data_IF_054332446101
#
_entry.id   IF_054332446101
#
_cell.length_a   1.000
_cell.length_b   1.000
_cell.length_c   1.000
_cell.angle_alpha   90.00
_cell.angle_beta   90.00
_cell.angle_gamma   90.00
#
_symmetry.space_group_name_H-M   'P 1'
#
loop_
_entity.id
_entity.type
_entity.pdbx_description
1 polymer ?
#
# COMPACT_ATOMS: atom_id res chain seq x y z
N UNK A 1 -29.60 36.12 -29.24
CA UNK A 1 -29.16 35.78 -30.38
C UNK A 1 -28.21 34.34 -29.87
N UNK A 2 -27.94 32.79 -30.47
CA UNK A 2 -27.35 31.87 -29.75
C UNK A 2 -26.07 32.55 -30.49
N UNK A 3 -25.16 32.46 -29.93
CA UNK A 3 -23.77 32.97 -30.37
C UNK A 3 -23.26 31.47 -31.27
N UNK A 4 -22.95 31.49 -32.66
CA UNK A 4 -22.61 30.51 -32.99
C UNK A 4 -21.24 30.04 -32.81
N UNK A 5 -21.24 28.73 -32.40
CA UNK A 5 -19.63 28.07 -31.66
C UNK A 5 -19.17 27.47 -32.66
N UNK A 6 -18.31 28.14 -33.18
CA UNK A 6 -17.18 27.37 -33.98
C UNK A 6 -16.85 26.30 -33.83
N UNK A 7 -15.95 25.45 -34.17
CA UNK A 7 -15.84 24.09 -33.97
C UNK A 7 -14.36 24.83 -34.56
N UNK A 8 -13.21 24.38 -33.31
CA UNK A 8 -11.73 24.73 -33.33
C UNK A 8 -11.09 23.86 -33.41
N UNK A 9 -11.35 22.33 -32.80
CA UNK A 9 -10.97 21.33 -32.67
C UNK A 9 -11.56 19.86 -33.16
N UNK A 10 -12.30 19.28 -34.42
CA UNK A 10 -13.13 18.85 -35.11
C UNK A 10 -13.11 17.15 -34.82
N UNK A 11 -11.14 16.80 -34.34
CA UNK A 11 -10.81 15.59 -33.86
C UNK A 11 -11.52 15.32 -32.58
N UNK A 12 -11.97 15.95 -31.86
CA UNK A 12 -12.13 15.76 -29.95
C UNK A 12 -14.36 15.36 -30.52
N UNK A 13 -14.52 15.75 -32.09
CA UNK A 13 -16.27 14.99 -31.97
C UNK A 13 -15.91 13.66 -32.50
N UNK A 14 -14.88 13.01 -33.21
CA UNK A 14 -14.86 11.99 -33.26
C UNK A 14 -14.40 11.09 -32.33
N UNK A 15 -13.34 11.72 -31.15
CA UNK A 15 -13.11 10.84 -30.02
C UNK A 15 -14.74 10.72 -29.11
N UNK A 16 -16.00 11.31 -29.27
CA UNK A 16 -17.40 11.11 -28.96
C UNK A 16 -17.49 9.97 -28.96
N UNK A 17 -17.41 9.33 -30.60
CA UNK A 17 -17.91 8.09 -30.39
C UNK A 17 -17.51 7.13 -29.20
N UNK A 18 -16.22 6.94 -29.06
CA UNK A 18 -15.46 6.06 -28.03
C UNK A 18 -15.82 6.30 -26.84
N UNK A 19 -16.48 7.57 -26.23
CA UNK A 19 -16.65 7.61 -24.99
C UNK A 19 -18.27 6.75 -24.80
N UNK A 20 -17.84 6.43 -23.28
CA UNK A 20 -19.05 5.20 -22.87
C UNK A 20 -20.32 5.87 -21.67
N UNK A 21 -19.60 7.15 -21.15
CA UNK A 21 -20.18 7.87 -20.51
C UNK A 21 -21.20 9.75 -20.94
N UNK A 22 -22.07 9.74 -20.67
CA UNK A 22 -22.27 11.09 -21.34
C UNK A 22 -21.50 12.18 -20.81
N UNK A 23 -21.16 12.34 -19.43
CA UNK A 23 -19.88 13.21 -19.31
C UNK A 23 -18.84 13.23 -19.84
N UNK A 24 -18.14 12.10 -20.59
CA UNK A 24 -16.56 12.18 -21.34
C UNK A 24 -17.28 12.90 -22.79
N UNK A 25 -18.49 12.46 -22.76
CA UNK A 25 -19.25 13.05 -24.70
C UNK A 25 -18.90 14.38 -24.33
N UNK A 26 -19.92 14.80 -23.49
CA UNK A 26 -19.69 16.35 -23.24
C UNK A 26 -18.61 16.84 -22.82
N UNK A 27 -17.36 16.53 -22.12
CA UNK A 27 -15.75 16.88 -21.92
C UNK A 27 -15.21 16.77 -23.54
N UNK A 28 -15.68 15.90 -24.51
CA UNK A 28 -14.88 16.29 -25.35
C UNK A 28 -15.58 16.73 -26.46
N UNK A 29 -17.08 16.88 -26.19
CA UNK A 29 -17.70 17.85 -27.17
C UNK A 29 -17.04 19.20 -26.82
N UNK A 30 -17.04 19.69 -25.79
CA UNK A 30 -16.57 20.82 -24.93
C UNK A 30 -15.46 21.32 -25.96
N UNK A 31 -14.05 20.56 -25.56
CA UNK A 31 -12.74 20.43 -25.78
C UNK A 31 -12.95 20.87 -27.23
N UNK A 32 -13.94 20.44 -28.45
CA UNK A 32 -13.96 20.60 -30.05
C UNK A 32 -14.64 22.17 -30.39
N UNK A 33 -15.15 22.44 -29.22
CA UNK A 33 -15.17 23.93 -29.12
C UNK A 33 -14.37 24.61 -28.31
N UNK A 34 -13.07 24.01 -28.42
CA UNK A 34 -11.71 24.65 -27.29
C UNK A 34 -12.03 25.38 -25.63
N UNK A 35 -12.96 24.32 -25.36
CA UNK A 35 -13.75 24.68 -23.61
C UNK A 35 -12.91 23.59 -23.25
N UNK A 36 -12.01 24.12 -22.19
CA UNK A 36 -11.09 23.07 -21.46
C UNK A 36 -11.84 22.92 -19.97
N UNK A 37 -11.92 21.56 -19.16
CA UNK A 37 -12.12 21.28 -18.10
C UNK A 37 -11.24 22.46 -16.66
N UNK A 38 -11.43 22.43 -16.19
CA UNK A 38 -11.16 23.54 -15.03
C UNK A 38 -9.92 23.29 -14.66
N UNK A 39 -9.21 23.96 -14.37
CA UNK A 39 -7.45 23.79 -14.28
C UNK A 39 -6.59 23.44 -15.75
N UNK A 40 -7.24 23.51 -17.03
CA UNK A 40 -6.82 23.12 -18.12
C UNK A 40 -6.98 24.68 -19.09
N UNK A 41 -5.87 24.72 -20.04
CA UNK A 41 -5.96 25.71 -20.70
C UNK A 41 -5.56 25.30 -22.31
N UNK A 42 -5.88 25.55 -23.32
CA UNK A 42 -5.02 25.07 -24.81
C UNK A 42 -4.52 26.83 -25.25
N UNK A 43 -3.15 26.81 -25.22
CA UNK A 43 -2.43 27.27 -25.79
C UNK A 43 -1.51 26.88 -27.37
N UNK A 44 -1.52 27.10 -28.14
CA UNK A 44 -1.12 27.14 -29.36
C UNK A 44 -0.99 25.32 -30.23
N UNK A 45 -2.30 24.90 -30.25
CA UNK A 45 -2.61 23.49 -30.20
C UNK A 45 -1.88 22.55 -28.88
N UNK A 46 -1.57 23.66 -27.91
CA UNK A 46 -1.30 21.92 -26.91
C UNK A 46 -2.51 22.48 -25.88
N UNK A 47 -2.84 21.38 -25.29
CA UNK A 47 -3.83 21.00 -23.91
C UNK A 47 -2.57 21.21 -23.18
N UNK A 48 -2.91 22.26 -22.38
CA UNK A 48 -2.09 22.18 -20.88
C UNK A 48 -2.49 22.33 -19.31
N UNK A 49 -1.79 22.31 -18.40
CA UNK A 49 -2.13 22.07 -17.44
C UNK A 49 -0.93 22.52 -16.77
N UNK A 50 -0.91 24.31 -15.57
CA UNK A 50 0.19 24.27 -14.86
C UNK A 50 -0.07 24.26 -13.56
N UNK A 51 -0.93 23.42 -12.83
CA UNK A 51 -0.88 23.32 -11.55
C UNK A 51 0.01 22.79 -10.97
N UNK A 52 0.66 23.01 -9.56
CA UNK A 52 1.99 23.01 -9.17
C UNK A 52 1.75 21.43 -8.85
N UNK A 53 2.69 20.48 -9.44
CA UNK A 53 3.00 18.84 -9.15
C UNK A 53 1.59 17.98 -10.10
N UNK A 54 0.60 18.64 -10.78
CA UNK A 54 0.18 18.05 -11.64
C UNK A 54 0.28 18.70 -13.52
N UNK A 55 1.81 19.24 -13.68
CA UNK A 55 1.85 19.59 -15.19
C UNK A 55 2.00 19.16 -15.89
N UNK A 56 1.34 19.16 -17.36
CA UNK A 56 1.97 18.52 -18.68
C UNK A 56 0.85 19.29 -19.49
N UNK A 57 2.28 19.04 -20.78
CA UNK A 57 1.58 20.15 -21.85
C UNK A 57 1.79 18.78 -22.90
N UNK A 58 0.35 18.49 -23.62
CA UNK A 58 -0.09 17.59 -24.81
C UNK A 58 -0.73 18.10 -26.01
N UNK A 59 0.30 17.62 -27.23
CA UNK A 59 0.43 18.62 -28.27
C UNK A 59 -1.18 17.87 -29.05
N UNK A 60 -1.74 18.79 -29.57
CA UNK A 60 -3.39 18.48 -30.08
C UNK A 60 -2.63 17.85 -31.64
N UNK A 61 -2.51 17.28 -32.02
CA UNK A 61 -2.17 16.44 -33.22
C UNK A 61 -3.16 15.67 -33.72
N UNK A 62 -3.68 15.11 -34.99
CA UNK A 62 -4.35 14.95 -35.97
C UNK A 62 -3.60 13.15 -36.13
N UNK A 63 -4.11 12.62 -35.01
CA UNK A 63 -3.64 11.19 -34.85
C UNK A 63 -5.50 10.27 -34.75
N UNK A 64 -5.10 9.09 -35.03
CA UNK A 64 -6.19 7.77 -34.57
C UNK A 64 -6.49 8.51 -33.81
N UNK A 65 -8.07 8.30 -33.74
CA UNK A 65 -8.73 9.16 -32.78
C UNK A 65 -8.98 8.11 -31.31
N UNK A 66 -9.34 7.04 -31.97
CA UNK A 66 -9.09 5.78 -30.60
C UNK A 66 -7.93 6.35 -29.62
N UNK A 67 -6.64 6.01 -30.02
CA UNK A 67 -5.45 6.44 -29.73
C UNK A 67 -5.67 8.15 -28.56
N UNK A 68 -6.23 9.05 -29.23
CA UNK A 68 -6.40 10.63 -29.32
C UNK A 68 -7.19 10.61 -27.78
N UNK A 69 -8.01 9.61 -27.80
CA UNK A 69 -9.24 9.08 -26.74
C UNK A 69 -8.78 8.86 -25.57
N UNK A 70 -7.77 8.02 -25.72
CA UNK A 70 -7.26 7.06 -24.80
C UNK A 70 -6.28 7.60 -24.13
N UNK A 71 -5.34 8.68 -24.91
CA UNK A 71 -4.13 9.52 -24.72
C UNK A 71 -5.10 10.92 -23.51
N UNK A 72 -5.55 11.95 -24.12
CA UNK A 72 -6.88 12.82 -23.76
C UNK A 72 -7.16 12.12 -22.01
N UNK A 73 -8.40 10.80 -22.18
CA UNK A 73 -8.79 10.48 -21.05
C UNK A 73 -7.50 9.85 -20.27
N UNK A 74 -6.77 9.28 -20.42
CA UNK A 74 -5.34 8.68 -19.42
C UNK A 74 -5.00 9.97 -18.72
N UNK A 75 -4.88 11.05 -19.69
CA UNK A 75 -4.21 12.53 -19.12
C UNK A 75 -5.56 13.55 -18.24
N UNK A 76 -6.35 13.52 -18.27
CA UNK A 76 -7.25 13.61 -17.42
C UNK A 76 -7.98 13.16 -16.28
N UNK A 77 -7.53 11.83 -16.22
CA UNK A 77 -7.96 10.90 -15.49
C UNK A 77 -6.78 10.88 -14.31
N UNK A 78 -5.33 10.77 -14.89
CA UNK A 78 -4.72 10.07 -13.71
C UNK A 78 -3.67 11.16 -13.43
N UNK A 79 -3.93 12.29 -14.75
CA UNK A 79 -2.85 14.04 -13.99
C UNK A 79 -3.99 14.79 -13.15
N UNK A 80 -4.91 14.87 -13.56
CA UNK A 80 -6.22 16.14 -13.38
C UNK A 80 -7.29 15.48 -12.25
N UNK A 81 -7.16 14.21 -11.99
CA UNK A 81 -8.42 13.46 -11.48
C UNK A 81 -9.94 13.55 -11.63
N UNK A 82 -10.24 14.08 -12.93
CA UNK A 82 -11.27 14.03 -13.76
C UNK A 82 -11.55 13.09 -13.48
N UNK A 83 -12.89 12.90 -13.31
CA UNK A 83 -13.92 11.09 -13.34
C UNK A 83 -15.48 11.41 -13.03
N UNK A 84 -15.76 10.87 -13.88
CA UNK A 84 -17.37 10.61 -14.08
C UNK A 84 -18.16 10.02 -13.01
N UNK A 85 -19.16 10.17 -12.35
CA UNK A 85 -20.07 10.17 -11.70
C UNK A 85 -19.78 8.16 -11.27
N UNK A 86 -20.19 7.62 -12.49
CA UNK A 86 -19.99 6.04 -12.29
C UNK A 86 -18.95 5.38 -11.94
N UNK A 87 -17.73 6.18 -12.59
CA UNK A 87 -16.65 6.24 -12.12
C UNK A 87 -15.93 6.22 -10.27
N UNK A 88 -16.89 7.66 -10.14
CA UNK A 88 -16.60 7.89 -8.72
C UNK A 88 -16.52 7.10 -7.44
N UNK A 89 -18.34 6.28 -7.93
CA UNK A 89 -18.90 5.07 -7.35
C UNK A 89 -18.15 3.87 -7.66
N UNK A 90 -17.43 3.52 -8.61
CA UNK A 90 -17.01 2.63 -8.62
C UNK A 90 -15.68 2.57 -7.72
N UNK A 91 -15.19 3.83 -7.72
CA UNK A 91 -13.64 3.61 -7.03
C UNK A 91 -14.00 3.42 -5.73
N UNK A 92 -14.94 4.40 -5.61
CA UNK A 92 -15.24 3.87 -4.04
C UNK A 92 -15.75 2.58 -3.37
N UNK A 93 -16.64 1.66 -4.16
CA UNK A 93 -16.53 -0.29 -3.81
C UNK A 93 -15.54 -0.56 -3.93
N UNK A 94 -14.49 -0.22 -5.09
CA UNK A 94 -13.13 -0.92 -4.87
C UNK A 94 -12.46 -0.75 -3.64
N UNK A 95 -12.74 0.70 -2.99
CA UNK A 95 -12.09 1.28 -2.03
C UNK A 95 -12.65 0.24 -0.72
N UNK A 96 -14.03 0.32 -0.62
CA UNK A 96 -14.62 -0.62 0.36
C UNK A 96 -14.29 -2.45 0.49
N UNK A 97 -13.98 -2.39 -0.62
CA UNK A 97 -13.68 -3.88 -0.98
C UNK A 97 -12.17 -4.18 -0.59
N UNK A 98 -11.39 -3.83 -0.90
CA UNK A 98 -9.93 -3.09 -0.58
C UNK A 98 -9.91 -3.04 0.88
N UNK A 99 -10.47 -2.03 1.50
CA UNK A 99 -10.28 -2.39 3.25
C UNK A 99 -11.17 -3.13 3.75
N UNK A 100 -12.30 -3.95 3.41
CA UNK A 100 -12.58 -5.02 3.79
C UNK A 100 -12.15 -6.26 3.84
N UNK A 101 -11.19 -6.67 2.96
CA UNK A 101 -9.87 -7.58 2.88
C UNK A 101 -8.90 -7.23 3.68
N UNK A 102 -8.46 -5.49 3.87
CA UNK A 102 -7.36 -5.24 4.73
C UNK A 102 -8.16 -6.14 6.22
N UNK A 103 -9.32 -5.72 6.83
CA UNK A 103 -9.56 -6.11 7.82
C UNK A 103 -9.52 -7.74 8.45
N UNK A 104 -10.19 -8.21 7.26
CA UNK A 104 -9.85 -9.90 6.84
C UNK A 104 -8.74 -10.47 6.99
N UNK A 105 -7.61 -9.85 6.49
CA UNK A 105 -6.58 -10.40 6.93
C UNK A 105 -5.86 -9.57 8.29
N UNK A 106 -6.23 -9.02 8.88
CA UNK A 106 -5.92 -8.68 10.20
C UNK A 106 -6.37 -9.01 11.10
N UNK A 107 -7.08 -10.51 11.16
CA UNK A 107 -8.00 -11.20 12.23
C UNK A 107 -6.82 -11.49 13.29
N UNK A 108 -5.17 -11.72 12.81
CA UNK A 108 -4.71 -12.68 14.32
C UNK A 108 -3.68 -11.57 14.12
N UNK A 109 -3.00 -11.87 15.00
CA UNK A 109 -1.55 -11.29 15.20
C UNK A 109 -0.59 -11.62 14.38
N UNK A 110 -0.76 -12.80 13.27
CA UNK A 110 0.76 -13.07 12.91
C UNK A 110 0.64 -12.43 11.46
N UNK A 111 -0.92 -11.93 11.35
CA UNK A 111 -0.95 -11.85 10.09
C UNK A 111 -0.73 -10.17 9.60
N UNK A 112 -0.39 -9.16 10.95
CA UNK A 112 -0.27 -7.69 11.00
C UNK A 112 1.40 -7.85 10.42
N UNK A 113 1.73 -7.82 8.80
CA UNK A 113 3.28 -7.76 8.67
C UNK A 113 4.12 -6.48 8.79
N UNK A 114 3.30 -5.37 9.34
CA UNK A 114 3.82 -3.92 9.39
C UNK A 114 4.19 -3.58 10.43
N UNK A 115 5.51 -3.81 11.08
CA UNK A 115 5.76 -3.34 12.39
C UNK A 115 5.64 -2.07 12.78
N UNK A 116 5.37 -1.05 11.94
CA UNK A 116 4.42 -0.18 12.62
C UNK A 116 3.31 0.02 13.15
N UNK A 117 2.41 -0.71 12.78
CA UNK A 117 1.09 -1.01 13.09
C UNK A 117 0.88 -1.77 14.24
N UNK A 118 1.89 -2.69 14.31
CA UNK A 118 2.50 -3.75 15.53
C UNK A 118 2.67 -2.83 16.44
N UNK A 119 3.60 -1.93 16.25
CA UNK A 119 4.05 -0.90 17.42
C UNK A 119 2.63 -0.06 17.82
N UNK A 120 1.62 0.59 17.00
CA UNK A 120 0.49 1.22 17.88
C UNK A 120 -0.18 0.49 18.27
N UNK A 121 0.07 -0.74 17.98
CA UNK A 121 -1.08 -1.81 18.49
C UNK A 121 -0.91 -2.16 20.05
N UNK A 122 0.49 -2.23 20.50
CA UNK A 122 1.05 -2.55 21.69
C UNK A 122 0.97 -0.90 22.44
N UNK A 123 1.21 0.31 21.79
CA UNK A 123 0.87 1.32 22.51
C UNK A 123 -0.39 1.64 23.21
N UNK A 124 -1.53 1.12 22.01
CA UNK A 124 -3.16 0.87 22.21
C UNK A 124 -3.24 0.13 23.70
N UNK A 125 -2.78 -0.57 23.63
CA UNK A 125 -3.39 -2.08 24.64
C UNK A 125 -2.84 -1.50 25.92
N UNK A 126 -1.18 -0.83 26.39
CA UNK A 126 -0.21 -0.32 26.92
C UNK A 126 -1.21 0.97 28.15
N UNK A 127 -2.19 1.94 26.89
CA UNK A 127 -2.97 2.67 27.77
C UNK A 127 -3.91 2.03 27.85
N UNK A 128 -4.80 1.24 27.08
CA UNK A 128 -5.93 1.03 27.90
C UNK A 128 -5.64 0.33 29.01
N UNK A 129 -4.47 -0.33 29.61
CA UNK A 129 -3.82 -1.32 30.88
C UNK A 129 -3.44 -0.52 31.49
N UNK A 130 -2.99 0.61 31.29
CA UNK A 130 -3.54 2.17 32.39
C UNK A 130 -4.25 2.05 32.72
N UNK A 131 -5.48 2.52 31.80
CA UNK A 131 -6.45 2.83 32.67
C UNK A 131 -7.50 2.24 32.98
N UNK A 132 -7.05 0.79 32.59
CA UNK A 132 -8.11 0.12 33.32
C UNK A 132 -7.73 -0.40 34.52
N UNK A 133 -6.18 -0.48 34.69
CA UNK A 133 -5.35 -0.78 36.11
C UNK A 133 -4.97 0.25 37.19
N UNK A 134 -5.26 1.66 36.78
CA UNK A 134 -4.76 2.86 37.39
C UNK A 134 -3.39 2.66 37.36
N UNK A 135 -2.46 2.56 36.55
CA UNK A 135 -1.24 2.68 35.88
C UNK A 135 -0.68 3.71 36.24
N UNK A 136 0.39 4.10 36.88
CA UNK A 136 1.22 5.66 36.70
C UNK A 136 1.85 5.57 35.31
N UNK A 137 2.31 6.44 35.36
CA UNK A 137 2.99 6.76 33.91
C UNK A 137 4.28 6.08 33.73
N UNK A 138 5.17 6.43 35.15
CA UNK A 138 6.06 5.41 34.82
C UNK A 138 5.66 4.02 34.70
N UNK A 139 5.09 3.40 35.49
CA UNK A 139 4.52 1.87 35.02
C UNK A 139 4.25 1.73 33.79
N UNK A 140 3.51 2.57 33.03
CA UNK A 140 3.09 2.30 31.33
C UNK A 140 4.45 2.91 30.69
N UNK A 141 4.85 3.26 31.09
CA UNK A 141 6.52 3.25 29.80
C UNK A 141 7.02 2.14 29.82
N UNK A 142 7.19 1.54 31.87
CA UNK A 142 7.71 0.08 31.75
C UNK A 142 7.12 -0.50 31.12
N UNK A 143 6.30 -1.14 31.31
CA UNK A 143 5.26 -2.21 30.52
C UNK A 143 5.53 -2.18 28.96
N UNK A 144 5.40 -0.28 28.73
CA UNK A 144 5.74 -0.47 27.01
C UNK A 144 6.77 -1.28 26.36
N UNK A 145 8.20 -0.87 27.26
CA UNK A 145 9.46 -0.90 27.13
C UNK A 145 9.54 -2.89 26.92
N UNK A 146 9.06 -3.42 28.06
CA UNK A 146 8.96 -5.13 28.42
C UNK A 146 8.21 -5.34 27.29
N UNK A 147 7.01 -5.05 27.06
CA UNK A 147 6.75 -5.46 26.23
C UNK A 147 7.28 -5.80 24.49
N UNK A 148 8.05 -4.31 24.13
CA UNK A 148 8.65 -4.40 23.08
C UNK A 148 10.47 -5.27 22.93
N UNK A 149 10.86 -5.62 23.73
CA UNK A 149 11.98 -6.06 24.36
C UNK A 149 11.86 -7.43 24.34
N UNK A 150 10.41 -8.07 24.88
CA UNK A 150 9.75 -9.33 25.12
C UNK A 150 9.68 -10.25 23.74
N UNK A 151 8.80 -9.39 22.59
CA UNK A 151 8.72 -9.22 21.19
C UNK A 151 10.18 -9.44 20.54
N UNK A 152 10.90 -8.80 20.84
CA UNK A 152 11.99 -8.96 19.90
C UNK A 152 13.22 -9.32 20.35
N UNK A 153 13.20 -9.94 21.45
CA UNK A 153 13.80 -11.18 21.64
C UNK A 153 13.05 -12.56 21.86
N UNK A 154 11.75 -12.56 21.10
CA UNK A 154 10.68 -13.61 20.89
C UNK A 154 10.04 -14.32 22.36
N UNK A 155 10.53 -13.83 23.09
CA UNK A 155 10.35 -14.22 24.81
C UNK A 155 8.49 -14.17 24.53
N UNK A 156 7.74 -13.56 23.89
CA UNK A 156 6.69 -13.04 23.55
C UNK A 156 6.43 -13.38 21.96
N UNK A 157 6.07 -14.46 21.44
CA UNK A 157 5.65 -15.00 20.39
C UNK A 157 4.19 -14.67 19.81
N UNK A 158 3.81 -14.88 18.52
CA UNK A 158 2.45 -14.33 18.10
C UNK A 158 1.29 -15.39 18.52
N UNK A 159 1.95 -16.52 19.18
CA UNK A 159 0.75 -17.27 20.28
C UNK A 159 0.49 -16.63 21.36
N UNK A 160 1.21 -15.94 21.99
CA UNK A 160 1.07 -15.08 23.40
C UNK A 160 0.00 -14.08 23.23
N UNK A 161 -0.33 -13.70 21.90
CA UNK A 161 -1.02 -12.17 21.41
C UNK A 161 -2.15 -12.51 21.74
N UNK A 162 -3.49 -12.31 22.15
CA UNK A 162 -4.64 -12.63 22.07
C UNK A 162 -5.27 -11.20 21.02
N UNK A 163 -5.51 -11.41 20.55
CA UNK A 163 -5.87 -10.47 19.28
C UNK A 163 -6.79 -10.59 18.66
N UNK A 164 -8.39 -9.63 18.85
CA UNK A 164 -9.63 -10.02 18.20
C UNK A 164 -9.77 -8.06 17.77
N UNK A 165 -11.02 -8.37 16.98
CA UNK A 165 -11.43 -7.12 16.61
C UNK A 165 -10.46 -5.43 16.64
N UNK A 166 -9.05 -5.72 15.68
CA UNK A 166 -8.75 -4.80 15.40
C UNK A 166 -7.76 -4.32 16.94
N UNK A 167 -7.50 -5.14 18.42
CA UNK A 167 -7.42 -4.78 19.12
C UNK A 167 -6.23 -5.93 20.32
N UNK A 168 -5.63 -5.45 20.54
CA UNK A 168 -4.79 -6.73 21.84
C UNK A 168 -5.48 -7.09 22.73
N UNK A 169 -5.94 -7.94 22.84
CA UNK A 169 -7.25 -8.21 24.51
C UNK A 169 -6.09 -8.46 25.76
N UNK A 170 -5.34 -9.30 25.17
CA UNK A 170 -4.03 -9.77 26.34
C UNK A 170 -3.34 -10.30 25.83
N UNK A 171 -1.91 -10.84 26.71
CA UNK A 171 -0.60 -10.89 26.66
C UNK A 171 -0.35 -12.01 27.77
N UNK A 172 -0.10 -13.04 27.30
CA UNK A 172 0.02 -14.02 27.94
C UNK A 172 1.64 -13.62 28.74
N UNK A 173 1.39 -14.08 29.92
CA UNK A 173 2.59 -13.75 30.98
C UNK A 173 2.76 -12.76 31.62
N UNK A 174 1.70 -11.81 31.54
CA UNK A 174 1.81 -10.30 32.06
C UNK A 174 0.45 -10.42 32.60
N UNK A 175 0.53 -10.00 33.70
CA UNK A 175 -0.52 -10.14 34.74
C UNK A 175 -0.65 -8.94 35.64
N UNK A 176 -1.66 -8.24 36.28
CA UNK A 176 -1.77 -6.59 36.61
C UNK A 176 -2.42 -7.33 37.99
N UNK A 177 -2.16 -7.08 38.94
CA UNK A 177 -2.66 -6.99 40.26
C UNK A 177 -2.20 -5.44 41.49
N UNK A 178 -3.70 -5.11 41.70
CA UNK A 178 -3.50 -3.68 42.34
C UNK A 178 -2.43 -2.37 42.09
N UNK A 179 -2.35 -1.71 40.72
CA UNK A 179 -1.59 -0.63 40.11
C UNK A 179 0.01 -1.45 40.39
N UNK A 180 0.06 -2.85 40.15
CA UNK A 180 1.50 -3.43 39.90
C UNK A 180 1.50 -4.19 38.44
N UNK A 181 2.14 -4.06 37.85
CA UNK A 181 2.33 -5.30 36.67
C UNK A 181 3.60 -6.41 37.43
N UNK A 182 3.25 -7.47 37.17
CA UNK A 182 3.51 -8.71 37.45
C UNK A 182 3.61 -9.80 36.00
N UNK A 183 5.47 -9.94 35.68
CA UNK A 183 5.99 -10.19 34.54
C UNK A 183 5.85 -11.92 35.04
N UNK A 184 5.22 -12.82 34.65
CA UNK A 184 5.47 -14.27 34.76
C UNK A 184 6.29 -14.77 33.76
N UNK A 185 6.43 -14.23 33.05
CA UNK A 185 7.71 -15.07 31.57
C UNK A 185 9.25 -14.53 32.40
N UNK A 186 9.93 -15.70 32.35
CA UNK A 186 11.62 -14.92 32.72
C UNK A 186 11.57 -14.49 31.29
N UNK A 187 11.97 -13.17 31.31
CA UNK A 187 12.48 -12.37 29.92
C UNK A 187 14.40 -12.88 29.67
N UNK A 188 15.22 -13.36 31.01
CA UNK A 188 15.89 -13.93 30.72
C UNK A 188 16.25 -15.11 30.82
N UNK A 189 15.66 -16.23 31.16
CA UNK A 189 15.36 -17.68 30.75
C UNK A 189 15.37 -17.64 28.94
N UNK A 190 15.49 -17.64 28.17
CA UNK A 190 15.60 -17.76 26.98
C UNK A 190 16.12 -19.18 26.93
N UNK A 191 15.01 -20.32 27.20
CA UNK A 191 15.43 -21.28 26.65
C UNK A 191 14.99 -21.75 25.04
N UNK A 192 16.13 -21.25 24.27
CA UNK A 192 16.20 -21.66 22.95
C UNK A 192 16.08 -22.95 22.80
N UNK A 193 14.87 -23.51 22.58
CA UNK A 193 15.36 -24.63 21.83
C UNK A 193 16.10 -24.59 20.82
N UNK A 194 17.52 -24.57 20.37
CA UNK A 194 17.90 -25.26 19.12
C UNK A 194 17.24 -25.90 19.05
N UNK A 195 16.60 -26.55 18.28
CA UNK A 195 16.59 -27.96 16.94
C UNK A 195 17.95 -27.94 16.26
N UNK A 196 18.64 -28.95 17.16
CA UNK A 196 19.83 -29.25 15.88
C UNK A 196 19.78 -29.49 14.74
N UNK A 197 18.76 -29.12 14.27
CA UNK A 197 18.94 -29.20 12.58
C UNK A 197 20.36 -28.82 12.08
N UNK A 198 20.73 -30.15 12.20
CA UNK A 198 22.56 -30.01 11.81
C UNK A 198 22.14 -29.15 10.31
N UNK A 199 21.96 -28.08 10.33
CA UNK A 199 22.21 -27.71 8.90
C UNK A 199 22.97 -28.16 7.92
N UNK A 200 22.98 -29.41 6.86
CA UNK A 200 23.54 -29.93 5.69
C UNK A 200 24.19 -28.80 4.76
N UNK A 201 25.10 -27.92 5.20
CA UNK A 201 25.36 -26.69 4.71
C UNK A 201 24.96 -27.09 3.07
N UNK A 202 23.99 -26.28 2.51
CA UNK A 202 23.80 -26.39 1.12
C UNK A 202 25.11 -26.41 0.31
N UNK A 203 25.35 -27.73 -0.38
CA UNK A 203 26.45 -27.72 -1.67
C UNK A 203 26.73 -26.18 -2.02
N UNK A 204 27.46 -26.11 -1.43
CA UNK A 204 28.54 -24.53 -2.28
C UNK A 204 28.63 -24.71 -3.11
N UNK A 205 29.32 -23.34 -4.62
CA UNK A 205 30.19 -23.97 -5.60
C UNK A 205 31.44 -24.53 -5.47
N UNK A 206 31.88 -24.19 -4.38
CA UNK A 206 32.88 -25.07 -4.14
C UNK A 206 33.26 -26.67 -3.92
N UNK A 207 32.41 -26.76 -3.49
CA UNK A 207 32.52 -28.27 -3.52
C UNK A 207 32.02 -29.10 -4.84
N UNK A 208 31.97 -28.47 -5.41
CA UNK A 208 32.00 -28.78 -7.44
C UNK A 208 33.02 -28.48 -7.83
N UNK A 209 33.94 -28.26 -7.39
CA UNK A 209 35.41 -27.40 -7.62
C UNK A 209 36.42 -29.15 -8.27
N UNK A 210 36.44 -29.92 -7.74
CA UNK A 210 36.97 -31.33 -7.86
C UNK A 210 36.31 -31.73 -9.16
N UNK A 211 34.89 -31.66 -9.26
CA UNK A 211 34.18 -32.39 -10.44
C UNK A 211 35.08 -31.54 -11.88
N UNK A 212 34.75 -30.23 -11.74
CA UNK A 212 35.05 -29.62 -12.56
C UNK A 212 37.05 -29.44 -12.66
N UNK A 213 37.50 -29.63 -11.65
CA UNK A 213 39.49 -30.06 -12.37
C UNK A 213 39.83 -31.35 -12.79
N UNK A 214 38.57 -32.78 -12.61
CA UNK A 214 38.92 -33.87 -13.29
C UNK A 214 38.03 -33.39 -15.03
N UNK A 215 36.89 -32.59 -14.99
CA UNK A 215 36.62 -32.41 -16.09
C UNK A 215 37.53 -31.39 -17.24
N UNK A 216 38.54 -30.60 -17.00
CA UNK A 216 39.72 -29.53 -17.27
C UNK A 216 40.47 -30.85 -17.52
N UNK A 217 40.85 -32.23 -17.18
CA UNK A 217 41.73 -32.92 -17.24
C UNK A 217 41.26 -34.25 -18.11
N UNK A 218 40.08 -34.36 -17.84
CA UNK A 218 40.20 -35.32 -19.51
C UNK A 218 39.65 -34.43 -21.04
N UNK A 219 39.41 -33.05 -20.86
CA UNK A 219 39.96 -32.35 -22.37
C UNK A 219 41.14 -32.46 -22.45
N UNK A 220 42.40 -32.21 -21.68
CA UNK A 220 43.90 -32.30 -22.01
C UNK A 220 44.14 -33.24 -22.58
N UNK A 221 43.72 -34.74 -22.41
CA UNK A 221 44.00 -36.17 -23.02
C UNK A 221 43.59 -36.54 -24.32
N UNK A 222 43.09 -35.45 -24.90
CA UNK A 222 43.26 -35.72 -26.87
C UNK A 222 43.87 -34.63 -27.39
#
# INVERSE_FOLDING_TARGET
MPIKKEIIYPVFLECCEFSSDTFWANVFEDLAYGKTPYGTYINKNFLCCSYKNKEFSYKIERKDPHALYIDIYNLLTKKLGILSHKEKVKKRVDFHKTESRIKEFRQEWGNIRKKNIKDLLVERYVIDMKNKHLLSIKQTKYLLSVIFIAIVFKVITSKDIEYSDGKIQNIQGIEFTKKKIMIKRDIYNIDVSFSPEIFVDKKVMADNWEKYLTALRKHKRK
#
